data_IF_443462847573
#
_entry.id   IF_443462847573
#
_cell.length_a   1.000
_cell.length_b   1.000
_cell.length_c   1.000
_cell.angle_alpha   90.00
_cell.angle_beta   90.00
_cell.angle_gamma   90.00
#
_symmetry.space_group_name_H-M   'P 1'
#
loop_
_entity.id
_entity.type
_entity.pdbx_description
1 polymer ?
#
# COMPACT_ATOMS: atom_id res chain seq x y z
N UNK A 1 -60.15 20.27 -14.12
CA UNK A 1 -59.62 20.91 -13.79
C UNK A 1 -58.04 20.44 -14.22
N UNK A 2 -57.98 21.12 -15.62
CA UNK A 2 -57.10 20.28 -16.97
C UNK A 2 -55.55 20.89 -16.89
N UNK A 3 -54.79 20.44 -15.97
CA UNK A 3 -53.30 20.71 -15.92
C UNK A 3 -52.35 21.10 -17.74
N UNK A 4 -52.39 22.17 -17.95
CA UNK A 4 -51.65 22.80 -19.16
C UNK A 4 -50.00 22.62 -18.76
N UNK A 5 -49.35 21.24 -18.74
CA UNK A 5 -48.44 21.37 -18.72
C UNK A 5 -47.49 21.98 -19.99
N UNK A 6 -46.94 23.28 -19.97
CA UNK A 6 -46.59 24.07 -21.57
C UNK A 6 -45.09 23.28 -21.42
N UNK A 7 -45.58 22.79 -22.79
CA UNK A 7 -43.76 22.08 -23.89
C UNK A 7 -42.44 23.00 -22.92
N UNK A 8 -42.76 24.23 -23.03
CA UNK A 8 -41.09 24.86 -22.13
C UNK A 8 -41.22 24.48 -20.72
N UNK A 9 -41.62 23.63 -20.03
CA UNK A 9 -41.50 23.61 -18.49
C UNK A 9 -40.53 21.82 -19.01
N UNK A 10 -40.93 20.94 -19.72
CA UNK A 10 -40.96 20.02 -20.10
C UNK A 10 -39.35 19.86 -20.82
N UNK A 11 -38.99 21.31 -21.47
CA UNK A 11 -37.85 20.90 -22.23
C UNK A 11 -36.72 21.17 -21.16
N UNK A 12 -36.92 22.55 -20.30
CA UNK A 12 -36.19 22.53 -18.94
C UNK A 12 -35.90 21.34 -18.14
N UNK A 13 -36.29 20.80 -17.89
CA UNK A 13 -36.33 19.65 -17.19
C UNK A 13 -35.42 18.47 -17.63
N UNK A 14 -35.50 17.95 -19.07
CA UNK A 14 -34.51 17.04 -19.55
C UNK A 14 -33.31 17.84 -19.58
N UNK A 15 -32.75 19.24 -19.99
CA UNK A 15 -31.56 19.65 -19.63
C UNK A 15 -31.16 19.78 -18.43
N UNK A 16 -31.89 19.99 -17.35
CA UNK A 16 -31.13 19.57 -16.03
C UNK A 16 -31.04 18.62 -15.75
N UNK A 17 -31.34 17.39 -16.19
CA UNK A 17 -31.10 16.14 -15.95
C UNK A 17 -29.91 15.47 -16.71
N UNK A 18 -29.68 15.83 -17.73
CA UNK A 18 -28.68 15.69 -18.74
C UNK A 18 -27.27 16.58 -18.00
N UNK A 19 -27.47 17.50 -17.75
CA UNK A 19 -26.61 18.51 -16.76
C UNK A 19 -25.28 17.64 -15.75
N UNK A 20 -26.55 17.31 -15.06
CA UNK A 20 -26.62 16.43 -13.57
C UNK A 20 -26.09 15.36 -14.09
N UNK A 21 -26.58 14.59 -15.14
CA UNK A 21 -25.29 13.19 -15.47
C UNK A 21 -24.02 13.57 -15.74
N UNK A 22 -23.84 14.06 -15.84
CA UNK A 22 -21.80 14.73 -16.82
C UNK A 22 -21.16 15.02 -15.24
N UNK A 23 -21.87 15.46 -14.06
CA UNK A 23 -21.21 15.90 -12.88
C UNK A 23 -21.11 14.16 -12.07
N UNK A 24 -21.52 13.39 -12.16
CA UNK A 24 -21.56 12.03 -11.57
C UNK A 24 -20.44 11.22 -11.69
N UNK A 25 -19.78 11.42 -13.19
CA UNK A 25 -18.66 10.89 -13.54
C UNK A 25 -17.32 11.03 -13.11
N UNK A 26 -17.06 11.67 -12.36
CA UNK A 26 -15.36 11.88 -12.21
C UNK A 26 -14.70 12.04 -10.37
N UNK A 27 -15.79 11.64 -9.61
CA UNK A 27 -15.36 11.45 -8.31
C UNK A 27 -14.19 10.60 -8.09
N UNK A 28 -12.98 11.28 -8.34
CA UNK A 28 -11.96 10.35 -7.97
C UNK A 28 -11.30 10.31 -6.33
N UNK A 29 -12.10 9.77 -5.40
CA UNK A 29 -11.58 9.98 -3.91
C UNK A 29 -10.25 9.75 -3.57
N UNK A 30 -9.33 11.00 -3.79
CA UNK A 30 -8.29 10.71 -2.96
C UNK A 30 -8.04 10.54 -1.60
N UNK A 31 -7.61 9.40 -1.05
CA UNK A 31 -7.25 8.64 0.38
C UNK A 31 -6.18 9.95 1.02
N UNK A 32 -6.61 10.69 1.66
CA UNK A 32 -5.98 11.71 3.01
C UNK A 32 -5.39 10.41 4.42
N UNK A 33 -4.68 10.83 4.78
CA UNK A 33 -4.08 10.46 5.95
C UNK A 33 -4.78 9.86 6.92
N UNK A 34 -6.28 10.53 7.56
CA UNK A 34 -7.33 10.50 8.22
C UNK A 34 -7.91 9.58 7.52
N UNK A 35 -8.06 8.93 6.17
CA UNK A 35 -8.79 7.78 5.67
C UNK A 35 -8.04 6.44 6.11
N UNK A 36 -6.68 6.59 6.41
CA UNK A 36 -6.45 5.00 6.90
C UNK A 36 -6.78 5.34 8.21
N UNK A 37 -7.17 3.75 8.89
CA UNK A 37 -6.91 3.42 9.98
C UNK A 37 -6.10 3.27 10.75
N UNK A 38 -4.64 2.96 9.99
CA UNK A 38 -3.70 2.89 10.75
C UNK A 38 -2.87 4.30 10.89
N UNK A 39 -3.34 5.35 10.32
CA UNK A 39 -2.57 6.36 10.92
C UNK A 39 -2.81 6.82 11.96
N UNK A 40 -1.11 7.11 12.56
CA UNK A 40 -1.75 7.97 14.13
C UNK A 40 -0.29 8.86 14.06
N UNK A 41 -1.11 9.82 14.27
CA UNK A 41 0.20 11.30 14.23
C UNK A 41 1.35 11.18 14.72
N UNK A 42 1.73 10.61 16.38
CA UNK A 42 1.93 10.56 16.99
C UNK A 42 3.16 8.84 17.14
N UNK A 43 2.83 8.33 15.97
CA UNK A 43 3.05 6.65 16.44
C UNK A 43 4.81 6.96 16.16
N UNK A 44 4.80 5.58 17.08
CA UNK A 44 6.62 5.50 16.87
C UNK A 44 6.83 4.10 16.92
N UNK A 45 7.65 3.66 16.17
CA UNK A 45 7.89 2.19 16.33
C UNK A 45 9.13 1.77 17.60
N UNK A 46 8.14 1.17 17.96
CA UNK A 46 8.95 0.47 19.78
C UNK A 46 10.37 0.16 19.70
N UNK A 47 10.99 1.03 20.48
CA UNK A 47 12.76 0.32 20.45
C UNK A 47 12.85 -1.22 20.85
N UNK A 48 11.85 -2.29 20.75
CA UNK A 48 12.11 -3.26 21.05
C UNK A 48 11.61 -4.35 19.71
N UNK A 49 11.48 -3.32 18.87
CA UNK A 49 10.91 -3.76 17.26
C UNK A 49 12.14 -4.65 16.38
N UNK A 50 11.66 -5.81 16.37
CA UNK A 50 12.87 -6.15 15.43
C UNK A 50 12.90 -5.38 13.88
N UNK A 51 11.62 -4.80 13.37
CA UNK A 51 11.55 -3.84 12.06
C UNK A 51 13.13 -3.02 11.96
N UNK A 52 13.97 -2.81 11.09
CA UNK A 52 14.83 -2.28 11.22
C UNK A 52 13.93 -0.74 9.94
N UNK A 53 14.21 0.40 10.11
CA UNK A 53 13.59 1.05 9.18
C UNK A 53 15.40 2.25 8.42
N UNK A 54 16.38 1.75 8.91
CA UNK A 54 17.48 1.82 8.27
C UNK A 54 18.10 1.35 7.34
N UNK A 55 16.88 1.10 6.57
CA UNK A 55 17.15 0.37 5.20
C UNK A 55 15.89 0.09 4.28
N UNK A 56 16.13 -0.70 3.20
CA UNK A 56 14.94 -1.72 2.99
C UNK A 56 14.99 -3.30 2.85
N UNK A 57 13.72 -3.41 2.13
CA UNK A 57 13.28 -5.03 2.88
C UNK A 57 13.28 -5.82 1.12
N UNK A 58 14.24 -6.02 0.75
CA UNK A 58 14.19 -6.98 -0.67
C UNK A 58 13.64 -8.09 -0.77
N UNK A 59 12.57 -8.47 -1.79
CA UNK A 59 11.75 -9.63 -1.68
C UNK A 59 12.87 -10.36 -2.80
N UNK A 60 13.33 -11.85 -2.09
CA UNK A 60 14.01 -12.72 -2.17
C UNK A 60 13.91 -13.79 -3.12
N UNK A 61 13.00 -14.67 -1.81
CA UNK A 61 12.07 -16.33 -2.30
C UNK A 61 10.92 -15.89 -1.81
N UNK A 62 10.07 -16.56 -2.55
CA UNK A 62 8.83 -17.24 -2.25
C UNK A 62 8.55 -18.81 -1.93
N UNK A 63 8.02 -19.25 -0.99
CA UNK A 63 7.83 -20.26 -0.23
C UNK A 63 6.11 -21.14 -0.70
N UNK A 64 5.67 -22.05 -1.32
CA UNK A 64 4.37 -22.76 -1.52
C UNK A 64 3.96 -23.40 -0.50
N UNK A 65 3.21 -24.18 -0.14
CA UNK A 65 2.75 -25.80 -0.19
C UNK A 65 1.16 -26.03 -0.31
N UNK A 66 0.39 -24.85 -1.33
CA UNK A 66 -0.64 -25.04 -1.89
C UNK A 66 -0.41 -26.53 -3.01
N UNK A 67 -1.62 -27.17 -2.75
CA UNK A 67 -1.90 -28.19 -3.74
C UNK A 67 -0.65 -29.27 -3.61
N UNK A 68 -0.54 -29.94 -2.25
CA UNK A 68 0.94 -30.59 -2.11
C UNK A 68 1.71 -30.75 -1.85
N UNK A 69 2.24 -29.55 -3.58
CA UNK A 69 3.48 -29.13 -3.80
C UNK A 69 4.32 -28.06 -3.13
N UNK A 70 4.93 -28.84 -2.04
CA UNK A 70 5.77 -27.92 -1.41
C UNK A 70 7.00 -27.20 -2.73
N UNK A 71 7.20 -25.75 -2.84
CA UNK A 71 8.55 -25.52 -3.84
C UNK A 71 8.76 -24.25 -3.26
N UNK A 72 10.28 -23.78 -3.39
CA UNK A 72 10.85 -22.84 -3.19
C UNK A 72 11.11 -21.93 -4.43
N UNK A 73 10.71 -20.96 -4.64
CA UNK A 73 11.14 -20.31 -6.54
C UNK A 73 12.10 -18.68 -5.41
N UNK A 74 12.65 -18.71 -6.04
CA UNK A 74 13.43 -17.33 -5.95
C UNK A 74 12.62 -16.20 -7.08
N UNK A 75 12.07 -15.23 -6.45
CA UNK A 75 11.54 -14.21 -6.68
C UNK A 75 11.76 -13.55 -7.64
N UNK A 76 11.50 -13.47 -8.96
CA UNK A 76 12.07 -12.53 -10.44
C UNK A 76 11.68 -11.30 -10.24
N UNK A 77 10.40 -11.03 -10.02
CA UNK A 77 10.24 -9.38 -9.54
C UNK A 77 11.07 -9.25 -7.98
N UNK A 78 11.56 -8.22 -8.31
CA UNK A 78 12.14 -7.20 -6.91
C UNK A 78 10.62 -6.62 -6.25
N UNK A 79 9.84 -7.10 -5.42
CA UNK A 79 9.28 -5.80 -4.72
C UNK A 79 10.18 -5.46 -3.58
N UNK A 80 10.20 -4.07 -3.02
CA UNK A 80 11.16 -3.50 -2.40
C UNK A 80 10.20 -2.49 -1.22
N UNK A 81 10.19 -2.81 -0.17
CA UNK A 81 9.46 -1.83 1.24
C UNK A 81 10.43 -1.45 1.73
N UNK A 82 10.29 0.09 2.09
CA UNK A 82 10.77 0.89 2.75
C UNK A 82 9.81 0.95 3.44
N UNK A 83 10.36 0.88 5.43
CA UNK A 83 9.46 1.15 6.36
C UNK A 83 9.73 2.51 7.43
N UNK A 84 9.14 3.62 7.27
CA UNK A 84 9.66 4.84 8.40
C UNK A 84 9.41 4.38 9.61
N UNK A 85 10.10 5.04 10.49
CA UNK A 85 9.94 5.38 11.96
C UNK A 85 8.70 5.96 12.57
N UNK A 86 7.78 6.69 11.75
CA UNK A 86 6.48 7.37 12.11
C UNK A 86 5.07 6.24 11.58
N UNK A 87 5.42 5.60 11.06
CA UNK A 87 4.48 4.19 10.66
C UNK A 87 4.16 4.25 8.99
N UNK A 88 4.55 5.04 8.12
CA UNK A 88 4.57 5.20 7.11
C UNK A 88 5.51 3.86 6.25
N UNK A 89 5.14 3.27 5.07
CA UNK A 89 5.37 2.35 4.45
C UNK A 89 5.24 2.57 2.93
N UNK A 90 6.10 2.48 2.02
CA UNK A 90 6.12 2.31 0.57
C UNK A 90 6.50 1.46 0.24
N UNK A 91 6.50 0.91 -1.53
CA UNK A 91 6.57 -0.20 -1.60
C UNK A 91 6.76 0.53 -3.33
N UNK A 92 8.15 -0.34 -4.00
CA UNK A 92 8.44 0.13 -5.39
C UNK A 92 8.82 -1.23 -5.91
N UNK A 93 8.12 -1.60 -7.01
CA UNK A 93 8.40 -2.93 -7.75
C UNK A 93 9.70 -2.26 -9.46
N UNK A 94 10.38 -3.39 -8.95
CA UNK A 94 11.86 -3.68 -9.97
C UNK A 94 11.49 -4.75 -10.96
N UNK A 95 10.32 -5.06 -11.34
CA UNK A 95 10.50 -5.92 -12.47
C UNK A 95 12.14 -6.87 -13.29
N UNK A 96 12.65 -5.12 -14.02
CA UNK A 96 13.52 -5.18 -14.91
C UNK A 96 14.96 -5.53 -13.97
N UNK A 97 15.42 -5.83 -12.83
CA UNK A 97 16.42 -5.32 -12.10
C UNK A 97 17.31 -4.42 -12.30
N UNK A 98 16.42 -2.64 -12.45
CA UNK A 98 16.91 -1.78 -13.20
C UNK A 98 17.95 -1.22 -11.37
N UNK A 99 16.87 -1.53 -10.33
CA UNK A 99 17.49 -0.83 -9.07
C UNK A 99 18.74 -2.22 -8.09
N UNK A 100 19.46 -2.91 -8.85
CA UNK A 100 20.54 -3.67 -8.72
C UNK A 100 21.52 -3.40 -8.15
N UNK A 101 21.36 -1.96 -7.52
CA UNK A 101 22.62 -1.17 -6.58
C UNK A 101 22.00 -0.95 -5.25
N UNK A 102 22.80 -1.12 -4.08
CA UNK A 102 22.64 -0.83 -2.73
C UNK A 102 22.20 1.11 -2.67
N UNK A 103 23.00 1.95 -3.23
CA UNK A 103 23.27 2.94 -3.21
C UNK A 103 21.90 3.93 -4.44
N UNK A 104 21.54 2.58 -5.23
CA UNK A 104 19.90 3.22 -6.06
C UNK A 104 18.44 3.15 -5.38
N UNK A 105 18.64 2.36 -3.99
CA UNK A 105 17.48 2.55 -3.48
C UNK A 105 17.01 3.66 -3.02
N UNK A 106 17.78 4.43 -1.97
CA UNK A 106 17.28 5.90 -1.97
C UNK A 106 16.53 6.73 -3.24
N UNK A 107 17.36 6.95 -4.04
CA UNK A 107 17.04 7.44 -5.13
C UNK A 107 15.78 7.02 -6.20
N UNK A 108 15.38 5.63 -6.16
CA UNK A 108 14.15 4.94 -6.29
C UNK A 108 13.75 5.73 -5.53
N UNK A 109 12.97 5.91 -4.17
CA UNK A 109 12.11 5.85 -3.38
C UNK A 109 11.91 7.40 -3.44
N UNK A 110 13.12 8.37 -3.26
CA UNK A 110 12.84 9.69 -3.11
C UNK A 110 12.29 10.21 -4.60
N UNK A 111 12.70 9.81 -6.37
CA UNK A 111 12.37 10.34 -7.17
C UNK A 111 10.76 9.80 -7.53
N UNK A 112 10.20 8.73 -6.44
CA UNK A 112 9.09 8.06 -6.58
C UNK A 112 8.13 9.43 -5.97
N UNK A 113 8.54 9.70 -5.05
CA UNK A 113 7.83 10.53 -4.46
C UNK A 113 8.07 11.75 -4.72
N UNK A 114 8.83 12.17 -5.73
CA UNK A 114 8.93 13.42 -5.98
C UNK A 114 8.14 13.68 -7.50
N UNK A 115 8.14 12.35 -8.12
CA UNK A 115 7.44 12.13 -9.10
C UNK A 115 5.74 12.81 -8.71
N UNK A 116 5.54 11.81 -7.81
CA UNK A 116 3.98 12.12 -7.60
C UNK A 116 3.72 12.99 -6.96
N UNK A 117 4.62 13.83 -6.13
CA UNK A 117 4.69 15.18 -5.60
C UNK A 117 3.88 15.90 -7.42
N UNK A 118 4.99 16.24 -8.10
CA UNK A 118 5.02 16.85 -9.35
C UNK A 118 3.73 16.56 -10.33
N UNK A 119 3.85 15.38 -10.87
CA UNK A 119 2.44 15.16 -11.28
C UNK A 119 0.76 15.29 -10.64
N UNK A 120 0.94 16.04 -9.21
CA UNK A 120 -0.21 15.68 -8.23
C UNK A 120 -0.88 14.29 -7.95
N UNK A 121 -0.35 13.02 -8.54
CA UNK A 121 -0.75 12.57 -8.55
C UNK A 121 -0.21 11.46 -6.87
N UNK A 122 -1.50 11.02 -6.42
CA UNK A 122 -1.63 10.41 -5.01
C UNK A 122 -1.99 8.76 -5.25
N UNK A 123 -1.38 8.33 -6.23
CA UNK A 123 -1.78 6.56 -5.67
C UNK A 123 -0.93 5.55 -5.77
N UNK A 124 -1.38 4.60 -5.02
CA UNK A 124 -1.16 3.34 -4.90
C UNK A 124 -0.07 2.69 -4.04
N UNK A 125 1.11 3.51 -3.24
CA UNK A 125 1.97 2.87 -2.41
C UNK A 125 2.21 3.42 -1.43
N UNK A 126 0.73 4.94 -1.17
CA UNK A 126 1.06 4.96 0.23
C UNK A 126 0.05 3.90 1.60
N UNK A 127 1.27 3.61 2.17
CA UNK A 127 0.54 2.77 2.92
C UNK A 127 1.52 3.03 4.67
N UNK A 128 0.39 2.39 5.29
CA UNK A 128 0.35 2.77 6.87
C UNK A 128 0.85 1.17 7.81
N UNK A 129 1.82 1.10 8.29
CA UNK A 129 1.69 0.05 9.28
C UNK A 129 1.58 -0.14 10.59
N UNK A 130 1.25 -0.84 11.50
CA UNK A 130 1.34 -1.21 12.81
C UNK A 130 2.06 -2.42 13.29
N UNK A 131 2.24 -2.86 13.99
CA UNK A 131 3.16 -3.71 14.95
C UNK A 131 2.87 -4.26 15.93
N UNK A 132 2.65 -5.50 16.66
CA UNK A 132 2.44 -6.22 17.75
C UNK A 132 3.46 -7.51 17.70
N UNK A 133 4.82 -7.69 18.97
CA UNK A 133 5.56 -8.32 18.68
C UNK A 133 6.58 -8.61 17.49
N UNK A 134 6.53 -9.31 17.08
CA UNK A 134 7.16 -10.26 16.22
C UNK A 134 5.59 -10.16 14.60
N UNK A 135 4.93 -9.34 14.75
CA UNK A 135 3.78 -9.64 13.39
C UNK A 135 3.31 -8.28 13.55
N UNK A 136 3.63 -7.39 12.05
CA UNK A 136 3.37 -6.59 11.33
C UNK A 136 1.97 -6.89 10.71
N UNK A 137 1.43 -5.65 10.19
CA UNK A 137 0.33 -5.62 9.11
C UNK A 137 0.20 -4.60 8.24
N UNK A 138 0.39 -4.36 7.23
CA UNK A 138 0.48 -3.32 5.83
C UNK A 138 -0.83 -2.65 6.08
N UNK A 139 -1.48 -1.78 5.92
CA UNK A 139 -2.90 -1.34 5.52
C UNK A 139 -2.13 -0.57 3.81
N UNK A 140 -2.81 -0.94 2.76
CA UNK A 140 -2.92 -0.01 1.66
C UNK A 140 -3.90 0.24 0.55
N UNK A 141 -4.12 1.19 0.45
CA UNK A 141 -5.38 1.48 -0.47
C UNK A 141 -4.93 1.04 -2.07
N UNK A 142 -5.98 0.33 -2.38
CA UNK A 142 -6.10 -0.16 -3.99
C UNK A 142 -7.14 0.90 -4.63
N UNK A 143 -6.50 1.83 -5.29
CA UNK A 143 -7.28 3.32 -5.74
C UNK A 143 -8.09 2.75 -6.73
N UNK A 144 -7.81 1.91 -7.81
CA UNK A 144 -9.14 1.10 -8.63
C UNK A 144 -10.11 0.50 -8.47
N UNK A 145 -9.95 -0.08 -7.06
CA UNK A 145 -11.17 -0.97 -6.69
C UNK A 145 -11.46 -0.28 -5.29
N UNK A 146 -11.21 0.90 -4.61
CA UNK A 146 -11.83 1.94 -3.72
C UNK A 146 -11.38 1.47 -2.43
N UNK A 147 -10.94 0.13 -2.40
CA UNK A 147 -10.21 -0.36 -1.12
C UNK A 147 -9.31 -0.99 -0.78
N UNK A 148 -9.39 -1.11 0.66
CA UNK A 148 -7.95 -1.36 1.67
C UNK A 148 -7.60 -2.73 1.54
N UNK A 149 -6.91 -2.69 1.35
CA UNK A 149 -6.09 -4.13 1.38
C UNK A 149 -4.93 -4.26 2.47
N UNK A 150 -4.58 -5.40 2.97
CA UNK A 150 -4.43 -6.02 4.81
C UNK A 150 -3.14 -6.77 4.37
N UNK A 151 -1.72 -6.59 4.18
CA UNK A 151 -0.66 -7.50 4.16
C UNK A 151 -0.08 -7.66 5.32
N UNK A 152 -0.08 -9.19 6.01
CA UNK A 152 0.26 -9.30 7.57
C UNK A 152 2.10 -9.99 6.93
N UNK A 153 2.71 -9.51 7.75
CA UNK A 153 4.14 -10.31 7.84
C UNK A 153 4.55 -10.32 9.38
N UNK A 154 5.58 -11.61 9.38
CA UNK A 154 6.11 -11.69 10.31
C UNK A 154 7.31 -11.06 10.87
N UNK A 155 8.02 -10.48 11.50
CA UNK A 155 9.25 -9.60 11.44
C UNK A 155 10.38 -10.79 12.48
N UNK A 156 11.25 -11.29 11.88
CA UNK A 156 12.36 -11.52 12.16
C UNK A 156 13.70 -10.43 12.10
N UNK A 157 14.75 -11.06 12.73
CA UNK A 157 15.96 -10.37 12.76
C UNK A 157 16.46 -10.39 10.85
N UNK A 158 16.66 -9.28 10.68
CA UNK A 158 16.62 -8.76 9.01
C UNK A 158 16.08 -9.55 7.97
N UNK A 159 14.99 -9.86 8.36
CA UNK A 159 13.84 -10.56 7.21
C UNK A 159 12.34 -9.95 7.66
N UNK A 160 11.77 -9.68 6.68
CA UNK A 160 10.45 -9.90 6.91
C UNK A 160 9.47 -10.66 5.96
N UNK A 161 8.62 -11.55 6.70
CA UNK A 161 8.24 -12.72 5.90
C UNK A 161 7.19 -12.42 6.00
N UNK A 162 6.25 -12.12 4.63
CA UNK A 162 5.35 -12.19 4.22
C UNK A 162 3.92 -13.71 4.01
N UNK A 163 2.80 -13.49 5.03
CA UNK A 163 2.23 -14.34 5.25
C UNK A 163 0.91 -15.19 4.68
N UNK A 164 0.53 -13.71 4.55
CA UNK A 164 -1.49 -13.08 3.67
C UNK A 164 -0.97 -11.81 2.78
N UNK A 165 -2.18 -11.82 2.80
CA UNK A 165 -2.67 -10.52 2.05
C UNK A 165 -4.52 -11.28 2.57
N UNK A 166 -5.06 -9.99 2.46
CA UNK A 166 -6.57 -9.85 2.43
C UNK A 166 -7.56 -8.39 2.67
N UNK A 167 -8.30 -8.41 2.02
CA UNK A 167 -9.69 -7.34 2.20
C UNK A 167 -10.23 -7.23 3.47
N UNK A 168 -10.23 -8.68 3.81
CA UNK A 168 -11.19 -8.70 5.21
C UNK A 168 -10.23 -8.73 6.48
N UNK A 169 -11.19 -8.67 7.40
CA UNK A 169 -10.89 -7.91 8.65
C UNK A 169 -10.12 -6.95 9.61
N UNK A 170 -9.86 -5.74 8.43
CA UNK A 170 -10.07 -4.13 8.79
C UNK A 170 -8.14 -4.41 9.83
N UNK A 171 -7.58 -4.98 8.71
CA UNK A 171 -6.21 -5.43 9.43
C UNK A 171 -5.42 -5.67 11.15
N UNK A 172 -6.94 -6.17 11.58
CA UNK A 172 -6.22 -6.83 12.99
C UNK A 172 -5.53 -7.79 13.11
N UNK A 173 -4.25 -7.56 13.92
CA UNK A 173 -3.33 -8.72 14.38
C UNK A 173 -4.01 -9.97 14.99
N UNK A 174 -4.10 -10.51 14.00
CA UNK A 174 -4.84 -12.25 15.05
C UNK A 174 -4.20 -13.11 14.14
N UNK A 175 -4.32 -14.57 14.49
CA UNK A 175 -3.63 -15.56 14.57
C UNK A 175 -4.22 -16.10 12.95
N UNK A 176 -5.15 -16.19 12.93
CA UNK A 176 -5.70 -16.99 11.58
C UNK A 176 -5.53 -15.73 10.43
N UNK A 177 -4.87 -14.40 10.46
CA UNK A 177 -4.45 -13.98 8.85
C UNK A 177 -2.64 -14.54 9.22
N UNK A 178 -1.74 -15.20 10.01
CA UNK A 178 -0.70 -15.88 10.01
C UNK A 178 -0.69 -16.85 9.77
N UNK A 179 -1.07 -17.24 8.46
CA UNK A 179 -1.22 -18.96 7.96
C UNK A 179 0.52 -19.17 7.20
N UNK A 180 0.20 -20.45 7.49
CA UNK A 180 1.46 -20.88 7.01
C UNK A 180 1.60 -21.76 5.60
N UNK A 181 0.72 -21.52 4.71
CA UNK A 181 0.46 -21.98 3.29
C UNK A 181 1.48 -21.21 2.04
N UNK A 182 1.63 -20.18 2.47
CA UNK A 182 2.22 -19.13 1.25
C UNK A 182 3.45 -18.26 2.14
N UNK A 183 4.80 -18.65 2.21
CA UNK A 183 5.73 -17.13 2.79
C UNK A 183 6.64 -16.33 1.62
N UNK A 184 6.61 -15.28 1.88
CA UNK A 184 7.35 -14.59 0.76
C UNK A 184 8.19 -13.44 1.54
N UNK A 185 9.81 -13.98 1.44
CA UNK A 185 10.73 -13.79 2.39
C UNK A 185 11.80 -12.45 1.81
N UNK A 186 11.56 -11.33 2.44
CA UNK A 186 11.92 -10.04 2.44
C UNK A 186 13.19 -9.94 3.18
N UNK A 187 14.43 -9.76 2.24
CA UNK A 187 15.98 -9.44 3.32
C UNK A 187 15.98 -7.96 3.43
N UNK A 188 16.71 -7.74 4.71
CA UNK A 188 17.46 -6.51 4.87
C UNK A 188 18.29 -6.14 4.09
N UNK A 189 17.90 -4.56 3.66
CA UNK A 189 19.48 -4.51 2.79
C UNK A 189 19.84 -2.65 3.85
N UNK A 190 20.42 -2.91 4.28
CA UNK A 190 21.20 -1.15 4.75
C UNK A 190 21.20 -0.53 3.63
N UNK A 191 20.90 0.94 3.49
CA UNK A 191 20.89 2.06 2.87
C UNK A 191 21.35 3.45 3.79
N UNK A 192 22.79 3.95 3.43
CA UNK A 192 23.31 4.66 3.90
C UNK A 192 22.28 5.86 3.57
N UNK A 193 21.90 6.09 2.51
CA UNK A 193 21.91 7.60 1.99
C UNK A 193 20.53 7.63 2.50
N UNK A 194 19.85 9.22 2.67
CA UNK A 194 18.85 9.39 3.45
C UNK A 194 17.88 9.35 2.44
N UNK A 195 16.63 8.67 3.17
CA UNK A 195 15.09 8.66 2.52
C UNK A 195 14.74 9.81 2.62
N UNK A 196 13.85 10.80 1.85
CA UNK A 196 12.63 11.59 2.10
C UNK A 196 11.48 10.88 2.49
N UNK A 197 11.41 11.60 3.90
CA UNK A 197 10.37 11.38 4.85
C UNK A 197 8.75 11.89 3.94
N UNK A 198 7.55 10.28 3.08
CA UNK A 198 6.72 11.32 2.82
C UNK A 198 5.88 12.32 3.53
N UNK A 199 5.15 13.30 2.93
CA UNK A 199 4.43 13.76 3.78
C UNK A 199 2.31 13.61 2.75
N UNK A 200 2.16 12.39 3.04
CA UNK A 200 0.96 13.15 2.14
C UNK A 200 -0.12 13.24 3.03
#
# INVERSE_FOLDING_TARGET
MNFLYSRKSMTAIVVASICAAFVACNSYKFYQNKDYSFYQPDFQLSDTSMLRTDGVYVLQKIWTSQRDTKRTVTAKEREIYKFYPAGQVNMVLDPDDTISRKDAYAAAFNNSIADQIAKKSRTLFQSYYKTEGDRLVVQRMNTPLAQFNYTYFTVKKDTLIQVSSTIDGGGQIRDKYYTDYYKAYYIFVPVKDTFTTPNW
#
